data_IF_194772007060
#
_entry.id   IF_194772007060
#
_cell.length_a   1.000
_cell.length_b   1.000
_cell.length_c   1.000
_cell.angle_alpha   90.00
_cell.angle_beta   90.00
_cell.angle_gamma   90.00
#
_symmetry.space_group_name_H-M   'P 1'
#
loop_
_entity.id
_entity.type
_entity.pdbx_description
1 polymer ?
#
# COMPACT_ATOMS: atom_id res chain seq x y z
N UNK A 1 9.28 14.63 -9.55
CA UNK A 1 10.45 14.24 -9.49
C UNK A 1 11.58 14.83 -10.49
N UNK A 2 12.88 14.99 -10.98
CA UNK A 2 13.74 15.00 -11.87
C UNK A 2 13.35 13.93 -13.11
N UNK A 3 14.10 14.20 -14.26
CA UNK A 3 14.11 12.92 -15.55
C UNK A 3 14.96 12.07 -15.08
N UNK A 4 16.24 11.77 -13.81
CA UNK A 4 16.89 10.71 -13.73
C UNK A 4 16.32 9.60 -12.65
N UNK A 5 15.03 10.55 -11.91
CA UNK A 5 14.15 9.79 -10.80
C UNK A 5 12.57 9.94 -10.78
N UNK A 6 11.90 9.15 -10.90
CA UNK A 6 10.59 9.14 -10.29
C UNK A 6 10.25 9.62 -8.64
N UNK A 7 9.34 10.54 -8.53
CA UNK A 7 8.91 10.18 -7.43
C UNK A 7 8.51 9.53 -6.51
N UNK A 8 8.21 8.68 -5.33
CA UNK A 8 6.70 7.81 -5.33
C UNK A 8 6.44 8.20 -3.82
N UNK A 9 5.38 7.53 -3.99
CA UNK A 9 4.52 8.29 -3.00
C UNK A 9 3.48 6.74 -2.56
N UNK A 10 3.75 6.64 -0.92
CA UNK A 10 2.78 6.30 -0.44
C UNK A 10 1.39 6.75 0.08
N UNK A 11 0.28 6.06 -0.16
CA UNK A 11 -0.97 6.32 0.21
C UNK A 11 -1.71 5.13 1.30
N UNK A 12 -1.85 5.72 2.23
CA UNK A 12 -2.51 4.48 3.44
C UNK A 12 -3.56 4.80 3.59
N UNK A 13 -4.78 3.94 4.01
CA UNK A 13 -5.90 4.19 4.41
C UNK A 13 -5.86 3.07 5.66
N UNK A 14 -7.11 3.86 7.06
CA UNK A 14 -7.48 2.90 7.63
C UNK A 14 -8.65 1.70 7.17
N UNK A 15 -8.49 0.68 7.38
CA UNK A 15 -9.82 -0.44 7.52
C UNK A 15 -10.94 -0.02 8.08
N UNK A 16 -11.22 0.68 8.96
CA UNK A 16 -12.61 1.34 9.46
C UNK A 16 -13.01 2.78 9.11
N UNK A 17 -11.65 3.29 7.98
CA UNK A 17 -12.01 4.70 7.56
C UNK A 17 -13.68 4.23 6.66
N UNK A 18 -14.47 5.52 6.33
CA UNK A 18 -15.66 5.29 5.63
C UNK A 18 -15.52 4.73 4.08
N UNK A 19 -14.10 5.90 3.67
CA UNK A 19 -13.95 5.21 2.00
C UNK A 19 -13.04 4.36 1.62
N UNK A 20 -13.15 3.66 2.69
CA UNK A 20 -12.43 2.28 3.05
C UNK A 20 -12.73 1.45 1.31
N UNK A 21 -13.84 1.01 0.90
CA UNK A 21 -14.92 0.47 -0.12
C UNK A 21 -14.10 1.26 -1.41
N UNK A 22 -14.38 2.58 -1.39
CA UNK A 22 -13.86 2.93 -2.78
C UNK A 22 -12.32 3.53 -2.62
N UNK A 23 -11.58 3.25 -1.60
CA UNK A 23 -9.84 3.03 -1.93
C UNK A 23 -9.39 2.04 -2.49
N UNK A 24 -10.29 1.02 -1.48
CA UNK A 24 -9.73 -0.65 -2.18
C UNK A 24 -10.14 -0.88 -3.62
N UNK A 25 -10.89 -0.41 -4.56
CA UNK A 25 -10.96 -0.14 -5.46
C UNK A 25 -10.89 0.61 -6.65
N UNK A 26 -10.04 1.84 -6.06
CA UNK A 26 -10.01 2.41 -7.15
C UNK A 26 -8.94 2.31 -8.35
N UNK A 27 -8.21 1.88 -7.77
CA UNK A 27 -6.63 1.66 -8.54
C UNK A 27 -7.35 0.29 -9.78
N UNK A 28 -7.76 -0.57 -9.29
CA UNK A 28 -8.28 -1.50 -10.12
C UNK A 28 -9.45 -1.18 -10.79
N UNK A 29 -10.46 -0.27 -11.02
CA UNK A 29 -11.41 -0.01 -11.94
C UNK A 29 -10.55 1.33 -12.92
N UNK A 30 -9.48 1.87 -12.28
CA UNK A 30 -8.67 2.53 -13.28
C UNK A 30 -7.53 1.25 -14.45
N UNK A 31 -7.42 0.42 -13.71
CA UNK A 31 -6.76 -0.16 -14.68
C UNK A 31 -7.65 -1.07 -15.41
N UNK A 32 -9.03 -1.10 -15.47
CA UNK A 32 -9.94 -1.74 -16.28
C UNK A 32 -10.38 -0.65 -17.51
N UNK A 33 -9.92 0.64 -17.20
CA UNK A 33 -9.97 1.78 -18.23
C UNK A 33 -8.90 1.44 -19.15
N UNK A 34 -7.62 1.54 -18.55
CA UNK A 34 -6.42 0.92 -19.08
C UNK A 34 -7.17 0.16 -20.30
N UNK A 35 -7.06 -1.08 -19.93
CA UNK A 35 -7.20 -2.56 -20.88
C UNK A 35 -8.76 -2.03 -21.68
N UNK A 36 -9.73 -0.98 -21.62
CA UNK A 36 -10.32 -0.94 -22.67
C UNK A 36 -10.08 -0.04 -23.34
N UNK A 37 -9.07 0.77 -23.23
CA UNK A 37 -8.54 2.43 -24.07
C UNK A 37 -7.98 0.96 -25.11
N UNK A 38 -6.89 0.34 -24.18
CA UNK A 38 -6.09 -0.36 -25.40
C UNK A 38 -6.82 -1.56 -26.38
N UNK A 39 -7.97 -1.93 -25.65
CA UNK A 39 -9.02 -3.09 -27.11
C UNK A 39 -9.44 -2.13 -27.92
N UNK A 40 -9.21 -0.92 -28.09
CA UNK A 40 -9.83 0.36 -28.66
C UNK A 40 -8.32 0.77 -29.74
N UNK A 41 -7.30 0.04 -29.12
CA UNK A 41 -6.14 0.37 -29.85
C UNK A 41 -4.80 1.67 -29.81
N UNK A 42 -5.55 2.52 -28.72
CA UNK A 42 -4.25 2.88 -27.13
C UNK A 42 -3.23 2.23 -27.32
N UNK A 43 -2.17 3.12 -27.22
CA UNK A 43 -0.61 2.43 -27.10
C UNK A 43 -0.83 2.15 -25.22
N UNK A 44 -0.61 0.89 -25.70
CA UNK A 44 -0.35 0.01 -24.19
C UNK A 44 1.39 0.25 -23.55
N UNK A 45 2.00 0.57 -24.15
CA UNK A 45 3.30 1.12 -23.05
C UNK A 45 3.28 1.76 -22.17
N UNK A 46 4.13 1.73 -21.00
CA UNK A 46 3.92 2.27 -19.54
C UNK A 46 3.86 3.84 -19.90
N UNK A 47 4.17 4.75 -20.67
CA UNK A 47 3.89 6.08 -21.08
C UNK A 47 2.97 6.35 -22.27
N UNK A 48 2.85 5.04 -22.32
CA UNK A 48 1.71 5.40 -23.77
C UNK A 48 0.59 6.05 -23.38
N UNK A 49 -0.59 6.32 -24.50
CA UNK A 49 -1.74 7.35 -24.03
C UNK A 49 -2.85 6.40 -22.97
N UNK A 50 -3.01 5.58 -23.20
CA UNK A 50 -3.92 4.15 -22.48
C UNK A 50 -3.40 4.52 -20.65
N UNK A 51 -2.39 4.20 -20.59
CA UNK A 51 -1.89 4.35 -19.15
C UNK A 51 -1.37 5.94 -18.67
N UNK A 52 -0.57 6.70 -19.38
CA UNK A 52 -1.09 7.99 -19.21
C UNK A 52 -2.06 8.79 -18.89
N UNK A 53 -3.35 8.54 -18.91
CA UNK A 53 -4.56 8.83 -19.05
C UNK A 53 -5.48 8.63 -17.93
N UNK A 54 -4.93 7.71 -17.17
CA UNK A 54 -5.44 7.13 -15.58
C UNK A 54 -5.11 7.68 -14.74
N UNK A 55 -6.03 7.69 -13.38
CA UNK A 55 -5.00 8.46 -12.14
C UNK A 55 -4.23 7.02 -11.29
N UNK A 56 -3.98 7.76 -10.67
CA UNK A 56 -3.28 6.99 -9.37
C UNK A 56 -2.07 6.21 -9.76
N UNK A 57 -1.07 6.27 -10.97
CA UNK A 57 -0.34 5.24 -11.34
C UNK A 57 1.20 5.71 -10.70
N UNK A 58 1.03 6.78 -10.47
CA UNK A 58 2.31 7.51 -9.47
C UNK A 58 2.66 7.26 -8.14
N UNK A 59 0.98 6.78 -7.23
CA UNK A 59 1.12 6.08 -5.77
C UNK A 59 0.95 4.81 -5.65
N UNK A 60 1.71 4.41 -4.35
CA UNK A 60 1.71 2.65 -3.99
C UNK A 60 0.19 3.14 -3.23
N UNK A 61 -0.79 2.25 -3.22
CA UNK A 61 -2.03 2.13 -2.23
C UNK A 61 -2.05 0.94 -1.25
N UNK A 62 -2.22 1.18 0.27
CA UNK A 62 -2.05 -0.08 1.13
C UNK A 62 -3.06 0.30 2.22
N UNK A 63 -3.82 -0.54 2.29
CA UNK A 63 -5.23 -0.62 3.52
C UNK A 63 -3.81 -1.00 4.86
N UNK A 64 -4.10 -0.38 6.30
CA UNK A 64 -3.89 -0.58 7.23
C UNK A 64 -5.14 -1.47 8.26
N UNK A 65 -4.51 -2.82 8.30
CA UNK A 65 -5.69 -3.18 9.02
C UNK A 65 -4.92 -3.83 10.75
N UNK A 66 -6.12 -4.01 11.58
CA UNK A 66 -5.77 -4.52 12.70
C UNK A 66 -6.00 -5.96 13.36
N UNK A 67 -5.84 -6.12 14.28
CA UNK A 67 -5.46 -7.35 15.06
C UNK A 67 -7.19 -8.30 15.33
N UNK A 68 -8.12 -6.87 15.50
CA UNK A 68 -9.50 -6.80 16.06
C UNK A 68 -10.20 -6.85 14.27
N UNK A 69 -9.40 -6.38 13.07
CA UNK A 69 -10.24 -6.36 11.63
C UNK A 69 -10.02 -8.33 11.32
N UNK A 70 -8.65 -8.78 11.65
CA UNK A 70 -8.30 -10.16 11.53
C UNK A 70 -8.99 -10.83 12.21
N UNK A 71 -9.51 -10.79 12.82
CA UNK A 71 -10.38 -12.00 13.87
C UNK A 71 -11.49 -11.53 13.22
N UNK A 72 -12.31 -10.44 12.81
CA UNK A 72 -13.37 -9.91 12.31
C UNK A 72 -13.82 -11.29 11.27
N UNK A 73 -12.37 -11.40 10.59
CA UNK A 73 -11.98 -11.80 9.10
C UNK A 73 -12.56 -13.38 9.74
N UNK A 74 -11.66 -14.06 10.37
CA UNK A 74 -11.61 -15.45 10.59
C UNK A 74 -12.64 -15.73 11.21
N UNK A 75 -13.01 -15.09 11.85
CA UNK A 75 -14.59 -15.82 12.59
C UNK A 75 -15.92 -15.25 11.96
N UNK A 76 -15.72 -14.38 10.67
CA UNK A 76 -16.77 -14.06 10.02
C UNK A 76 -17.87 -12.77 10.22
N UNK A 77 -17.20 -12.07 11.08
CA UNK A 77 -18.52 -10.94 11.89
C UNK A 77 -18.24 -10.10 10.80
N UNK A 78 -19.17 -8.95 11.14
CA UNK A 78 -19.63 -7.30 10.89
C UNK A 78 -18.14 -6.47 11.14
N UNK A 79 -18.17 -5.62 10.48
CA UNK A 79 -16.91 -4.83 10.77
C UNK A 79 -18.12 -3.30 9.95
N UNK A 80 -17.45 -2.27 11.09
CA UNK A 80 -18.16 -0.86 11.20
C UNK A 80 -16.88 0.11 10.25
N UNK A 81 -17.00 1.02 9.64
CA UNK A 81 -16.24 2.58 9.44
C UNK A 81 -16.44 3.01 10.52
N UNK A 82 -15.59 3.91 10.65
CA UNK A 82 -15.98 5.11 11.52
C UNK A 82 -15.94 6.56 10.89
N UNK A 83 -16.39 7.70 11.40
CA UNK A 83 -16.19 8.63 11.02
C UNK A 83 -15.27 9.44 11.48
N UNK A 84 -14.05 9.59 10.65
CA UNK A 84 -12.99 10.32 11.66
C UNK A 84 -12.83 11.11 12.85
N UNK A 85 -13.90 11.97 12.62
CA UNK A 85 -14.21 13.82 13.42
C UNK A 85 -14.84 12.95 14.43
N UNK A 86 -15.52 11.90 14.86
CA UNK A 86 -16.62 11.81 15.58
C UNK A 86 -16.11 10.48 15.91
N UNK A 87 -15.47 9.17 15.53
CA UNK A 87 -15.35 7.97 15.98
C UNK A 87 -17.12 7.11 15.81
N UNK A 88 -18.39 7.82 15.61
CA UNK A 88 -18.73 6.85 15.39
C UNK A 88 -19.37 6.18 14.38
N UNK A 89 -19.93 5.18 14.18
CA UNK A 89 -20.01 4.06 13.19
C UNK A 89 -20.65 4.87 12.28
N UNK A 90 -20.28 4.23 10.77
CA UNK A 90 -21.30 5.02 9.28
C UNK A 90 -21.80 3.76 8.44
N UNK A 91 -20.67 2.63 8.13
CA UNK A 91 -21.12 1.98 7.33
C UNK A 91 -20.63 0.15 8.24
N UNK A 92 -22.00 -0.45 7.86
CA UNK A 92 -21.40 -2.23 8.22
C UNK A 92 -20.79 -2.66 6.79
N UNK A 93 -19.82 -3.57 7.35
CA UNK A 93 -19.62 -4.80 6.13
C UNK A 93 -19.26 -6.21 7.10
N UNK A 94 -19.09 -6.77 6.05
CA UNK A 94 -18.68 -8.11 6.09
C UNK A 94 -17.09 -8.44 6.35
N UNK A 95 -16.37 -8.39 7.42
CA UNK A 95 -14.66 -8.03 7.13
C UNK A 95 -14.40 -9.14 5.98
N UNK A 96 -14.78 -10.43 5.89
CA UNK A 96 -14.60 -11.01 4.84
C UNK A 96 -14.61 -10.97 3.66
N UNK A 97 -15.70 -10.33 3.30
CA UNK A 97 -16.05 -9.58 2.09
C UNK A 97 -15.25 -8.29 1.92
N UNK A 98 -14.81 -7.76 2.67
CA UNK A 98 -13.92 -6.30 2.64
C UNK A 98 -12.50 -6.77 2.38
N UNK A 99 -12.24 -7.54 3.06
CA UNK A 99 -10.61 -8.75 2.59
C UNK A 99 -10.84 -9.04 1.11
N UNK A 100 -11.94 -9.93 0.90
CA UNK A 100 -11.94 -10.56 -0.26
C UNK A 100 -12.23 -9.18 -1.55
N UNK A 101 -12.59 -7.92 -1.51
CA UNK A 101 -12.98 -7.34 -2.42
C UNK A 101 -11.06 -6.47 -2.81
N UNK A 102 -10.44 -6.45 -1.71
CA UNK A 102 -8.45 -5.99 -1.17
C UNK A 102 -7.82 -7.00 -2.01
N UNK A 103 -8.04 -8.49 -1.82
CA UNK A 103 -7.52 -9.10 -2.70
C UNK A 103 -7.27 -8.99 -3.92
N UNK A 104 -8.58 -9.34 -4.27
CA UNK A 104 -9.32 -9.05 -5.61
C UNK A 104 -8.36 -7.84 -6.48
N UNK A 105 -8.84 -6.97 -5.71
CA UNK A 105 -8.16 -5.31 -6.54
C UNK A 105 -6.77 -6.04 -6.71
N UNK A 106 -6.10 -6.15 -5.20
CA UNK A 106 -4.35 -6.32 -5.46
C UNK A 106 -3.94 -7.28 -6.50
N UNK A 107 -5.02 -8.50 -6.83
CA UNK A 107 -5.04 -9.49 -8.29
C UNK A 107 -4.92 -8.78 -8.91
N UNK A 108 -5.82 -7.92 -9.37
CA UNK A 108 -6.05 -7.57 -10.86
C UNK A 108 -4.79 -6.54 -10.91
N UNK A 109 -4.77 -5.55 -10.18
CA UNK A 109 -3.87 -4.21 -10.10
C UNK A 109 -2.43 -4.24 -9.58
N UNK A 110 -1.94 -4.92 -8.57
CA UNK A 110 -1.21 -4.92 -7.55
C UNK A 110 -1.26 -3.94 -6.28
N UNK A 111 -2.81 -3.22 -6.39
CA UNK A 111 -2.80 -2.46 -5.28
C UNK A 111 -4.15 -2.59 -5.00
N UNK A 112 -4.51 -2.76 -3.43
CA UNK A 112 -3.67 -1.88 -2.48
C UNK A 112 -3.07 -2.98 -1.63
N UNK A 113 -1.84 -2.92 -1.91
CA UNK A 113 -1.19 -3.54 0.01
C UNK A 113 -1.59 -3.49 0.44
N UNK A 114 -1.13 -4.37 1.89
CA UNK A 114 -1.82 -4.63 3.08
C UNK A 114 -0.46 -4.13 4.47
N UNK A 115 -1.10 -3.57 5.24
CA UNK A 115 0.15 -3.24 6.59
C UNK A 115 -0.67 -3.53 8.29
N UNK A 116 -0.13 -4.44 8.77
CA UNK A 116 -0.43 -4.98 10.01
C UNK A 116 -0.03 -4.08 10.96
N UNK A 117 -1.10 -3.12 11.18
CA UNK A 117 -0.86 -2.47 12.36
C UNK A 117 -0.92 -2.54 13.56
N UNK A 118 -1.14 -3.62 14.23
CA UNK A 118 -1.00 -3.95 15.84
C UNK A 118 0.23 -4.78 15.60
N UNK A 119 0.94 -5.02 14.40
CA UNK A 119 2.16 -6.00 14.58
C UNK A 119 2.96 -5.20 13.96
N UNK A 120 3.18 -4.11 13.71
CA UNK A 120 3.92 -3.20 13.28
C UNK A 120 4.56 -2.40 14.34
N UNK A 121 3.66 -2.16 15.17
CA UNK A 121 3.17 -1.27 16.50
C UNK A 121 3.46 -2.10 17.82
N UNK A 122 3.28 -3.46 17.58
CA UNK A 122 3.89 -4.73 18.94
C UNK A 122 5.74 -4.55 19.01
N UNK A 123 6.13 -4.49 17.40
CA UNK A 123 7.61 -4.64 17.13
C UNK A 123 8.56 -3.55 16.49
N UNK A 124 7.52 -1.87 17.33
CA UNK A 124 8.10 -1.29 17.29
C UNK A 124 9.14 -0.63 18.27
N UNK A 125 10.47 -0.36 18.30
CA UNK A 125 11.32 0.01 19.08
C UNK A 125 11.79 1.14 19.70
N UNK A 126 11.07 2.23 19.30
CA UNK A 126 11.14 3.21 20.45
C UNK A 126 9.58 3.85 20.27
N UNK A 127 8.88 2.77 21.13
CA UNK A 127 7.16 3.29 21.34
C UNK A 127 6.67 4.41 21.92
N UNK A 128 8.24 4.72 23.05
CA UNK A 128 7.45 6.12 24.03
C UNK A 128 7.93 7.06 23.12
N UNK A 129 8.30 7.11 22.00
CA UNK A 129 8.50 7.95 21.34
C UNK A 129 7.74 8.98 20.56
N UNK A 130 6.65 7.81 19.88
CA UNK A 130 5.45 8.06 18.89
C UNK A 130 4.76 6.32 18.62
N UNK A 131 4.15 6.88 17.32
CA UNK A 131 3.14 5.43 17.20
C UNK A 131 3.30 5.30 15.83
N UNK A 132 3.91 4.47 14.82
CA UNK A 132 4.13 4.12 13.44
C UNK A 132 2.66 4.31 12.60
N UNK A 133 2.18 5.18 12.06
CA UNK A 133 1.49 5.18 11.64
C UNK A 133 1.09 4.91 9.97
N UNK A 134 2.09 4.87 9.30
CA UNK A 134 2.22 4.65 7.88
C UNK A 134 4.03 4.35 7.15
N UNK A 135 4.11 3.70 6.16
CA UNK A 135 5.89 3.30 5.54
C UNK A 135 6.21 4.18 4.19
N UNK A 136 7.17 3.92 4.14
CA UNK A 136 7.60 4.28 2.63
C UNK A 136 6.57 3.24 1.57
N UNK A 137 6.62 3.89 0.21
CA UNK A 137 6.05 3.37 -1.24
C UNK A 137 6.66 1.87 -0.94
N UNK A 138 7.93 1.14 -0.71
CA UNK A 138 7.77 -0.24 -0.63
C UNK A 138 7.82 -1.02 0.95
N UNK A 139 7.20 0.08 1.82
CA UNK A 139 6.52 -0.63 2.78
C UNK A 139 7.81 -1.00 3.81
N UNK A 140 9.59 -0.97 3.41
CA UNK A 140 10.67 -1.67 4.09
C UNK A 140 11.17 -0.30 5.34
N UNK A 141 10.23 0.76 5.65
CA UNK A 141 10.70 1.64 6.40
C UNK A 141 9.60 1.66 6.93
N UNK A 142 9.30 1.12 8.31
CA UNK A 142 8.11 0.81 9.36
C UNK A 142 8.51 2.03 10.73
N UNK A 143 8.68 3.12 10.30
CA UNK A 143 8.75 4.30 11.85
C UNK A 143 7.87 5.48 12.04
N UNK A 144 8.19 6.18 12.39
CA UNK A 144 7.89 7.73 13.53
C UNK A 144 7.42 8.50 11.94
N UNK A 145 6.16 8.98 11.94
CA UNK A 145 6.08 10.54 11.11
C UNK A 145 7.09 10.78 10.99
N UNK A 146 7.21 12.17 9.84
CA UNK A 146 8.58 12.89 10.14
C UNK A 146 9.82 12.65 9.91
N UNK A 147 9.70 11.30 10.09
CA UNK A 147 11.30 10.61 9.53
C UNK A 147 11.72 10.53 8.04
N UNK A 148 13.24 10.26 7.84
CA UNK A 148 13.64 9.78 6.95
C UNK A 148 14.22 8.35 6.79
N UNK A 149 14.20 8.03 5.64
CA UNK A 149 15.17 6.37 5.47
C UNK A 149 16.67 6.73 4.90
N UNK A 150 17.79 6.46 5.14
CA UNK A 150 18.79 6.34 4.53
C UNK A 150 18.98 5.21 4.46
N UNK A 151 18.99 4.91 2.80
CA UNK A 151 19.26 3.71 1.89
C UNK A 151 20.95 3.78 1.68
N UNK A 152 21.77 2.47 1.84
CA UNK A 152 23.10 2.22 1.50
C UNK A 152 23.12 1.01 0.77
N UNK A 153 24.14 0.92 -0.24
CA UNK A 153 24.21 -0.69 -0.75
C UNK A 153 26.16 -0.68 -1.26
N UNK A 154 26.11 -1.60 -0.45
CA UNK A 154 28.07 -1.92 -0.40
C UNK A 154 28.13 -2.68 -1.71
N UNK A 155 29.26 -2.15 -2.97
CA UNK A 155 29.40 -3.18 -3.90
C UNK A 155 30.37 -4.13 -3.09
N UNK A 156 30.20 -5.58 -2.94
CA UNK A 156 30.46 -6.57 -2.10
C UNK A 156 31.54 -7.33 -2.97
N UNK A 157 31.58 -6.77 -4.32
CA UNK A 157 32.85 -7.31 -6.02
C UNK A 157 33.88 -6.73 -5.11
N UNK A 158 34.24 -5.57 -4.56
CA UNK A 158 35.39 -4.82 -4.01
C UNK A 158 35.96 -5.50 -3.05
N UNK A 159 35.47 -5.90 -2.76
CA UNK A 159 35.58 -7.30 -1.26
C UNK A 159 36.24 -8.16 -1.26
N UNK A 160 36.50 -9.00 -2.63
CA UNK A 160 36.86 -10.01 -3.19
C UNK A 160 38.54 -9.68 -4.24
N UNK A 161 39.65 -10.38 -3.10
CA UNK A 161 40.39 -10.50 -3.53
C UNK A 161 41.00 -11.10 -4.94
N UNK A 162 42.24 -10.88 -5.73
CA UNK A 162 42.48 -11.84 -6.84
C UNK A 162 42.43 -13.55 -7.17
N UNK A 163 42.53 -13.94 -5.88
CA UNK A 163 42.33 -15.47 -5.40
C UNK A 163 40.73 -15.78 -5.53
N UNK A 164 40.07 -14.54 -5.14
CA UNK A 164 38.89 -15.21 -5.60
C UNK A 164 37.75 -15.24 -3.72
N UNK A 165 39.08 -15.23 -2.81
CA UNK A 165 38.73 -15.16 -1.39
C UNK A 165 38.05 -13.53 -0.91
N UNK A 166 36.99 -13.57 0.16
CA UNK A 166 36.19 -12.35 0.47
C UNK A 166 36.97 -11.68 1.40
N UNK A 167 37.13 -10.42 1.76
CA UNK A 167 38.01 -9.93 2.89
C UNK A 167 36.29 -9.50 3.83
#
# INVERSE_FOLDING_TARGET
GGKTRRAAKMVILNVDHPDIEEFVECKAREERKAWELVKLGYDSSLDGEAYSSIFFQNANHSIRVTDEFMQAVVEDRTWWTRAVTTGQPVREYRARDLLRKAAEAAHQCGDPGMQYDSTVNRWHTAKNTGRINASNPCSEYMFLDDTACNLASLNLLKFVDAAGNFD
#
